data_IF_553763094559
#
_entry.id   IF_553763094559
#
_cell.length_a   1.000
_cell.length_b   1.000
_cell.length_c   1.000
_cell.angle_alpha   90.00
_cell.angle_beta   90.00
_cell.angle_gamma   90.00
#
_symmetry.space_group_name_H-M   'P 1'
#
loop_
_entity.id
_entity.type
_entity.pdbx_description
1 polymer ?
#
# COMPACT_ATOMS: atom_id res chain seq x y z
N UNK A 1 7.28 -0.05 21.07
CA UNK A 1 6.36 -1.52 20.19
C UNK A 1 5.91 -0.22 18.60
N UNK A 2 5.75 -0.95 18.09
CA UNK A 2 5.55 -0.54 16.68
C UNK A 2 4.14 0.16 16.45
N UNK A 3 3.69 1.13 16.47
CA UNK A 3 2.42 0.98 16.07
C UNK A 3 1.72 1.16 14.93
N UNK A 4 1.22 -0.19 14.71
CA UNK A 4 0.31 -0.92 13.84
C UNK A 4 -1.03 -0.90 14.15
N UNK A 5 -1.41 -0.18 12.96
CA UNK A 5 -3.47 -0.30 13.34
C UNK A 5 -4.10 -0.58 12.31
N UNK A 6 -4.95 -1.32 11.84
CA UNK A 6 -5.70 -1.97 11.40
C UNK A 6 -7.11 -0.82 11.09
N UNK A 7 -7.36 -0.72 10.00
CA UNK A 7 -8.51 0.31 10.02
C UNK A 7 -9.58 -0.19 8.83
N UNK A 8 -10.42 -0.94 9.14
CA UNK A 8 -11.76 -1.88 8.73
C UNK A 8 -12.84 -0.71 8.36
N UNK A 9 -13.20 -1.14 7.19
CA UNK A 9 -13.90 0.10 6.55
C UNK A 9 -13.36 0.86 6.27
N UNK A 10 -12.03 1.33 5.70
CA UNK A 10 -11.52 2.30 5.35
C UNK A 10 -11.74 3.55 4.81
N UNK A 11 -12.29 3.42 4.04
CA UNK A 11 -13.45 4.87 3.00
C UNK A 11 -14.81 4.16 2.99
N UNK A 12 -15.85 5.12 2.66
CA UNK A 12 -17.20 4.89 2.37
C UNK A 12 -17.29 3.83 1.18
N UNK A 13 -18.37 2.83 1.29
CA UNK A 13 -18.14 1.96 0.30
C UNK A 13 -18.18 2.47 -0.76
N UNK A 14 -19.04 3.75 -1.71
CA UNK A 14 -19.00 4.08 -3.09
C UNK A 14 -17.69 4.15 -3.42
N UNK A 15 -16.41 4.72 -2.29
CA UNK A 15 -15.64 5.98 -2.89
C UNK A 15 -14.43 4.31 -2.42
N UNK A 16 -15.01 3.28 -2.41
CA UNK A 16 -13.96 2.37 -1.99
C UNK A 16 -13.98 1.67 -3.27
N UNK A 17 -15.47 1.24 -4.06
CA UNK A 17 -15.85 0.80 -5.37
C UNK A 17 -15.04 1.71 -6.19
N UNK A 18 -15.14 2.81 -5.99
CA UNK A 18 -14.47 3.84 -7.61
C UNK A 18 -12.86 3.99 -7.39
N UNK A 19 -12.13 3.51 -6.25
CA UNK A 19 -10.85 3.47 -6.45
C UNK A 19 -10.61 1.84 -6.75
N UNK A 20 -11.20 1.04 -6.60
CA UNK A 20 -11.01 -0.19 -7.11
C UNK A 20 -11.17 -0.22 -8.29
N UNK A 21 -12.36 0.09 -8.79
CA UNK A 21 -12.58 0.06 -10.43
C UNK A 21 -11.49 1.08 -11.05
N UNK A 22 -11.45 2.21 -10.99
CA UNK A 22 -9.60 2.59 -11.39
C UNK A 22 -8.50 2.14 -11.27
N UNK A 23 -8.12 1.33 -10.37
CA UNK A 23 -7.33 0.36 -10.15
C UNK A 23 -7.23 -1.15 -11.08
N UNK A 24 -8.25 -1.40 -10.98
CA UNK A 24 -8.36 -2.77 -12.09
C UNK A 24 -8.34 -2.40 -13.61
N UNK A 25 -9.02 -1.42 -14.09
CA UNK A 25 -8.75 -0.58 -15.17
C UNK A 25 -7.37 -0.07 -15.22
N UNK A 26 -5.90 0.08 -14.05
CA UNK A 26 -4.94 0.97 -14.91
C UNK A 26 -3.84 0.03 -15.75
N UNK A 27 -3.37 0.92 -16.29
CA UNK A 27 -2.02 0.38 -16.92
C UNK A 27 -1.15 0.09 -16.08
N UNK A 28 -0.98 -0.95 -16.01
CA UNK A 28 0.60 -1.86 -15.04
C UNK A 28 1.98 -2.03 -15.40
N UNK A 29 2.76 -1.47 -15.05
CA UNK A 29 4.47 -1.53 -15.15
C UNK A 29 5.09 -2.69 -14.61
N UNK A 30 5.46 -3.64 -14.80
CA UNK A 30 6.86 -4.40 -14.21
C UNK A 30 7.69 -3.84 -14.42
N UNK A 31 8.49 -4.12 -12.65
CA UNK A 31 10.08 -3.96 -12.95
C UNK A 31 10.56 -2.82 -11.48
N UNK A 32 9.17 -2.62 -10.76
CA UNK A 32 9.32 -1.83 -9.64
C UNK A 32 10.06 -2.44 -8.48
N UNK A 33 10.70 -1.91 -8.10
CA UNK A 33 11.82 -2.15 -6.80
C UNK A 33 11.50 -2.30 -5.27
N UNK A 34 10.58 -2.72 -4.88
CA UNK A 34 10.95 -1.67 -3.34
C UNK A 34 12.52 -1.67 -2.68
N UNK A 35 13.24 -2.44 -2.52
CA UNK A 35 14.78 -2.61 -2.84
C UNK A 35 15.39 -2.21 -4.08
N UNK A 36 16.00 -1.33 -4.62
CA UNK A 36 16.82 -0.97 -5.81
C UNK A 36 17.85 -1.84 -5.73
N UNK A 37 18.79 -2.43 -4.64
CA UNK A 37 19.82 -3.50 -4.62
C UNK A 37 19.42 -4.81 -4.95
N UNK A 38 18.20 -5.16 -4.85
CA UNK A 38 17.86 -6.55 -5.11
C UNK A 38 16.71 -6.39 -6.39
N UNK A 39 17.09 -8.03 -6.89
CA UNK A 39 16.86 -8.31 -8.37
C UNK A 39 15.16 -8.33 -8.57
N UNK A 40 14.74 -8.29 -6.96
CA UNK A 40 12.92 -8.58 -6.72
C UNK A 40 12.12 -7.18 -7.44
N UNK A 41 10.96 -7.73 -8.28
CA UNK A 41 10.48 -6.53 -8.91
C UNK A 41 9.04 -7.26 -8.65
N UNK A 42 7.88 -6.22 -9.14
CA UNK A 42 6.11 -6.20 -8.83
C UNK A 42 5.91 -5.12 -9.81
N UNK A 43 4.75 -5.65 -10.07
CA UNK A 43 3.45 -4.40 -10.89
C UNK A 43 3.47 -3.33 -9.99
N UNK A 44 3.27 -2.17 -10.59
CA UNK A 44 3.18 -0.70 -10.32
C UNK A 44 2.69 0.27 -10.94
N UNK A 45 1.59 0.56 -10.59
CA UNK A 45 0.99 1.61 -11.33
C UNK A 45 1.15 3.54 -10.06
N UNK A 46 1.76 3.95 -10.58
CA UNK A 46 2.51 5.26 -10.05
C UNK A 46 1.02 6.66 -10.52
N UNK A 47 0.77 6.86 -9.13
CA UNK A 47 -0.35 8.18 -9.68
C UNK A 47 0.07 9.35 -9.07
N UNK A 48 0.91 9.92 -7.86
CA UNK A 48 2.22 10.68 -7.50
C UNK A 48 3.06 10.30 -6.93
N UNK A 49 3.95 11.66 -7.24
CA UNK A 49 5.17 11.08 -6.33
C UNK A 49 5.50 12.72 -6.43
N UNK A 50 6.28 12.88 -4.98
CA UNK A 50 7.27 14.42 -4.96
C UNK A 50 8.47 14.22 -4.95
N UNK A 51 8.97 13.43 -5.78
CA UNK A 51 10.60 13.38 -6.38
C UNK A 51 11.42 13.75 -5.41
N UNK A 52 12.66 14.46 -5.66
CA UNK A 52 14.18 14.27 -4.81
C UNK A 52 13.05 15.55 -4.16
N UNK A 53 12.39 16.19 -4.27
CA UNK A 53 12.01 17.51 -3.00
C UNK A 53 10.88 16.25 -2.62
N UNK A 54 11.55 15.69 -1.36
CA UNK A 54 10.60 14.92 0.05
C UNK A 54 10.09 15.82 0.78
N UNK A 55 8.72 15.97 0.83
CA UNK A 55 7.92 16.74 1.79
C UNK A 55 6.77 17.61 1.43
N UNK A 56 6.93 18.18 -0.41
CA UNK A 56 5.98 18.54 -0.99
C UNK A 56 4.84 17.81 -1.07
N UNK A 57 3.27 18.16 -0.79
CA UNK A 57 2.17 17.64 -0.41
C UNK A 57 1.98 17.42 -1.97
N UNK A 58 1.89 16.02 -2.81
CA UNK A 58 1.72 15.93 -4.07
C UNK A 58 0.08 15.57 -4.52
N UNK A 59 -0.66 15.66 -2.99
CA UNK A 59 -2.22 15.72 -3.67
C UNK A 59 -2.88 16.23 -4.48
N UNK A 60 -2.54 17.28 -5.26
CA UNK A 60 -3.11 17.89 -5.91
C UNK A 60 -3.00 17.78 -7.66
N UNK A 61 -1.94 16.83 -7.41
CA UNK A 61 -1.67 15.84 -9.09
C UNK A 61 -2.16 14.43 -8.93
N UNK A 62 -3.07 14.31 -7.86
CA UNK A 62 -4.00 12.70 -8.06
C UNK A 62 -4.93 13.23 -9.22
N UNK A 63 -5.59 11.44 -9.38
CA UNK A 63 -7.18 12.18 -10.32
C UNK A 63 -7.85 12.22 -9.05
N UNK A 64 -9.27 12.91 -9.50
CA UNK A 64 -9.98 13.50 -8.10
C UNK A 64 -10.57 12.62 -7.33
N UNK A 65 -10.41 10.87 -7.78
CA UNK A 65 -11.01 10.01 -7.09
C UNK A 65 -10.26 9.94 -5.71
N UNK A 66 -8.35 9.82 -6.06
CA UNK A 66 -7.37 9.35 -4.92
C UNK A 66 -8.15 11.26 -4.11
N UNK A 67 -8.02 11.73 -4.94
CA UNK A 67 -7.91 13.27 -3.76
C UNK A 67 -8.71 13.57 -3.25
N UNK A 68 -10.16 12.71 -3.37
CA UNK A 68 -11.50 12.66 -2.06
C UNK A 68 -10.93 11.64 -1.05
N UNK A 69 -9.97 10.38 -1.91
CA UNK A 69 -9.84 9.53 -0.53
C UNK A 69 -8.35 10.19 0.29
N UNK A 70 -7.84 10.52 -0.19
CA UNK A 70 -6.69 11.57 0.36
C UNK A 70 -7.00 12.68 1.47
N UNK A 71 -8.13 13.23 1.00
CA UNK A 71 -8.84 14.11 2.00
C UNK A 71 -9.48 13.93 3.15
N UNK A 72 -10.21 12.36 2.94
CA UNK A 72 -10.76 11.80 3.72
C UNK A 72 -10.04 11.25 4.70
N UNK A 73 -8.69 10.34 4.47
CA UNK A 73 -7.40 9.65 5.06
C UNK A 73 -7.05 11.03 5.83
N UNK A 74 -6.95 12.29 5.50
CA UNK A 74 -6.25 13.72 6.48
C UNK A 74 -7.28 14.24 7.45
N UNK A 75 -8.15 14.02 6.95
CA UNK A 75 -9.47 14.78 7.84
C UNK A 75 -9.55 13.43 9.30
N UNK A 76 -9.32 11.79 8.77
CA UNK A 76 -9.61 11.41 9.58
C UNK A 76 -8.33 10.81 10.46
N UNK A 77 -7.57 10.48 9.99
CA UNK A 77 -6.47 10.22 10.68
C UNK A 77 -4.80 11.29 10.38
N UNK A 78 -4.65 12.53 10.02
CA UNK A 78 -3.73 12.28 9.53
C UNK A 78 -3.79 14.23 9.46
N UNK A 79 -4.02 14.84 9.59
CA UNK A 79 -5.04 16.17 9.64
C UNK A 79 -3.85 17.22 8.97
N UNK A 80 -2.66 17.24 9.87
CA UNK A 80 -1.48 17.97 9.70
C UNK A 80 -0.28 17.29 8.67
N UNK A 81 -0.65 16.14 8.02
CA UNK A 81 0.14 15.61 6.87
C UNK A 81 -0.15 16.14 5.86
N UNK A 82 1.26 16.13 5.17
CA UNK A 82 1.01 15.92 3.92
C UNK A 82 1.39 14.99 2.70
N UNK A 83 0.62 14.40 1.87
CA UNK A 83 1.07 13.04 0.95
C UNK A 83 2.13 13.68 0.45
N UNK A 84 3.20 12.58 0.40
CA UNK A 84 4.55 12.47 -0.56
C UNK A 84 4.43 11.63 -1.72
N UNK A 85 3.69 10.85 -1.57
CA UNK A 85 3.50 9.77 -2.30
C UNK A 85 2.08 8.83 -2.51
N UNK A 86 1.73 8.75 -3.31
CA UNK A 86 0.54 7.87 -4.13
C UNK A 86 0.25 6.66 -4.99
N UNK A 87 0.71 5.62 -5.08
CA UNK A 87 0.71 4.44 -6.24
C UNK A 87 0.07 3.10 -5.79
N UNK A 88 -0.10 2.18 -6.82
CA UNK A 88 -0.79 0.74 -6.64
C UNK A 88 0.57 -0.06 -6.74
N UNK A 89 -0.19 -1.13 -6.15
CA UNK A 89 1.11 -2.59 -6.48
C UNK A 89 0.17 -3.58 -6.66
N UNK A 90 0.83 -4.68 -7.27
CA UNK A 90 -0.21 -5.68 -7.67
C UNK A 90 1.61 -6.78 -7.86
N UNK A 91 0.09 -8.01 -7.43
CA UNK A 91 1.16 -9.31 -7.36
C UNK A 91 0.76 -10.10 -7.76
N UNK A 92 1.40 -11.14 -8.74
CA UNK A 92 0.64 -12.54 -9.05
C UNK A 92 1.85 -13.61 -8.30
N UNK A 93 1.33 -14.91 -8.48
CA UNK A 93 2.69 -15.78 -8.23
C UNK A 93 3.90 -15.50 -8.49
N UNK A 94 5.04 -15.87 -7.80
CA UNK A 94 6.52 -15.85 -7.90
C UNK A 94 7.03 -13.78 -8.37
N UNK A 95 6.04 -13.35 -7.75
CA UNK A 95 6.02 -11.99 -7.87
C UNK A 95 6.18 -11.48 -5.88
N UNK A 96 6.89 -11.23 -5.78
CA UNK A 96 7.23 -11.19 -4.20
C UNK A 96 7.57 -9.71 -3.99
N UNK A 97 7.53 -8.61 -2.95
CA UNK A 97 8.33 -7.48 -2.30
C UNK A 97 9.71 -7.86 -1.70
N UNK A 98 10.40 -7.62 -1.72
CA UNK A 98 11.78 -7.60 -0.45
C UNK A 98 11.13 -6.67 0.62
N UNK A 99 11.90 -7.31 1.85
CA UNK A 99 11.93 -6.19 2.87
C UNK A 99 12.87 -5.29 2.74
N UNK A 100 11.87 -3.91 3.11
CA UNK A 100 12.22 -2.56 2.85
C UNK A 100 11.90 -1.42 3.78
N UNK A 101 12.31 -0.11 4.33
CA UNK A 101 11.42 1.05 4.99
C UNK A 101 11.39 1.46 3.74
N UNK A 102 10.10 2.43 4.53
CA UNK A 102 9.56 3.50 3.11
C UNK A 102 10.21 5.03 3.27
N UNK A 103 10.62 5.09 4.17
CA UNK A 103 11.08 6.48 4.78
C UNK A 103 11.94 5.82 6.10
N UNK A 104 13.30 6.87 5.99
CA UNK A 104 13.94 6.96 7.47
C UNK A 104 13.11 7.59 9.21
N UNK A 105 12.40 8.84 8.60
CA UNK A 105 11.61 9.28 9.33
C UNK A 105 10.36 8.77 10.45
N UNK A 106 10.60 9.11 11.67
CA UNK A 106 10.15 8.47 12.70
C UNK A 106 8.37 8.71 12.39
N UNK A 107 8.61 9.79 12.16
CA UNK A 107 7.25 11.12 12.12
C UNK A 107 6.17 9.91 10.52
N UNK A 108 7.15 9.43 9.91
CA UNK A 108 6.38 9.55 8.26
C UNK A 108 5.37 8.26 8.96
N UNK A 109 4.13 8.07 7.67
CA UNK A 109 3.09 7.15 8.22
C UNK A 109 2.99 6.65 6.49
N UNK A 110 2.75 5.08 6.83
CA UNK A 110 2.54 4.38 5.24
C UNK A 110 1.08 3.94 5.67
N UNK A 111 -0.06 3.67 4.91
CA UNK A 111 -1.15 3.25 4.73
C UNK A 111 -1.43 2.49 3.73
N UNK A 112 -1.62 1.27 3.74
CA UNK A 112 -2.11 0.11 2.60
C UNK A 112 -3.15 -0.27 2.56
N UNK A 113 -3.96 0.13 1.42
CA UNK A 113 -5.39 -0.13 1.28
C UNK A 113 -5.80 -1.20 0.62
N UNK A 114 -6.40 -2.13 0.78
CA UNK A 114 -6.75 -3.48 -0.02
C UNK A 114 -7.78 -3.86 -0.79
N UNK A 115 -7.53 -4.04 -2.08
CA UNK A 115 -8.59 -3.93 -3.20
C UNK A 115 -9.35 -4.77 -3.86
N UNK A 116 -8.58 -6.19 -3.38
CA UNK A 116 -8.90 -7.29 -3.51
C UNK A 116 -10.58 -7.77 -2.93
N UNK A 117 -12.07 -7.70 -3.46
CA UNK A 117 -13.11 -7.89 -3.17
C UNK A 117 -13.20 -9.47 -2.10
N UNK A 118 -12.60 -10.74 -2.99
CA UNK A 118 -12.76 -11.79 -2.27
C UNK A 118 -11.20 -12.05 -1.84
N UNK A 119 -10.61 -12.73 -0.64
CA UNK A 119 -8.98 -13.11 -0.72
C UNK A 119 -9.19 -14.09 0.37
N UNK A 120 -8.64 -15.50 0.02
CA UNK A 120 -8.75 -16.68 0.64
C UNK A 120 -7.33 -16.71 1.65
N UNK A 121 -7.44 -17.26 2.85
CA UNK A 121 -6.08 -17.09 3.37
C UNK A 121 -5.10 -18.00 3.08
N UNK A 122 -5.29 -19.18 1.79
CA UNK A 122 -4.25 -20.17 1.66
C UNK A 122 -3.89 -19.45 0.01
N UNK A 123 -4.36 -18.56 0.05
CA UNK A 123 -3.93 -17.41 -1.45
C UNK A 123 -2.35 -16.82 -1.12
N UNK A 124 -2.40 -16.98 0.58
CA UNK A 124 -0.97 -16.18 1.02
C UNK A 124 -1.18 -14.55 0.64
N UNK A 125 0.10 -13.57 0.11
CA UNK A 125 0.09 -12.64 -0.30
C UNK A 125 -0.15 -11.63 0.59
N UNK A 126 0.27 -11.88 3.05
CA UNK A 126 -0.07 -11.15 3.23
C UNK A 126 1.28 -10.08 3.16
N UNK A 127 1.05 -8.70 4.12
CA UNK A 127 1.84 -7.59 4.41
C UNK A 127 2.39 -8.08 5.48
N UNK A 128 3.86 -8.53 5.60
CA UNK A 128 4.57 -8.23 6.78
C UNK A 128 4.95 -7.20 7.33
N UNK A 129 4.86 -7.02 8.72
CA UNK A 129 6.11 -6.46 9.49
C UNK A 129 6.69 -7.20 10.44
N UNK A 130 7.78 -6.21 10.45
CA UNK A 130 9.00 -7.02 11.34
C UNK A 130 9.58 -6.18 12.56
N UNK A 131 9.56 -6.95 13.33
CA UNK A 131 10.05 -6.67 14.97
C UNK A 131 11.37 -7.06 15.23
N UNK A 132 11.94 -6.81 16.47
CA UNK A 132 12.78 -6.82 16.60
C UNK A 132 13.59 -8.81 16.50
N UNK A 133 12.14 -9.25 17.06
CA UNK A 133 12.56 -11.21 17.19
C UNK A 133 11.54 -11.73 15.95
N UNK A 134 11.57 -10.98 14.91
CA UNK A 134 10.88 -11.55 13.79
C UNK A 134 9.44 -10.84 13.45
N UNK A 135 8.70 -11.69 12.62
CA UNK A 135 7.35 -11.14 12.31
C UNK A 135 6.55 -10.58 13.52
N UNK A 136 6.04 -9.01 13.75
CA UNK A 136 5.47 -8.61 14.64
C UNK A 136 3.76 -8.41 13.85
N UNK A 137 3.71 -8.25 12.40
CA UNK A 137 2.34 -8.40 12.30
C UNK A 137 2.29 -9.10 11.03
N UNK A 138 1.38 -9.41 10.58
CA UNK A 138 0.49 -10.23 9.12
C UNK A 138 -0.74 -9.87 9.20
N UNK A 139 -0.79 -9.68 7.92
CA UNK A 139 -1.94 -8.56 7.70
C UNK A 139 -2.20 -9.34 6.14
N UNK A 140 -3.32 -10.17 5.91
CA UNK A 140 -3.69 -10.91 4.39
C UNK A 140 -4.97 -9.62 4.40
N UNK A 141 -4.68 -9.50 2.70
CA UNK A 141 -5.68 -8.48 1.76
C UNK A 141 -7.21 -8.80 2.33
N UNK A 142 -8.05 -7.85 2.85
CA UNK A 142 -9.67 -7.43 2.54
C UNK A 142 -9.87 -6.59 2.45
N UNK A 143 -10.98 -6.46 1.28
CA UNK A 143 -11.58 -5.16 0.81
C UNK A 143 -11.76 -3.96 1.35
N UNK A 144 -11.68 -3.18 0.96
CA UNK A 144 -11.73 -1.47 1.66
C UNK A 144 -11.32 -1.98 3.44
N UNK A 145 -9.81 -2.67 4.13
CA UNK A 145 -9.22 -2.08 5.06
C UNK A 145 -8.11 -1.84 4.51
N UNK A 146 -7.61 -1.00 5.55
CA UNK A 146 -6.05 -0.46 5.55
C UNK A 146 -5.43 -0.83 6.82
N UNK A 147 -4.27 -1.06 6.40
CA UNK A 147 -2.82 -1.29 7.77
C UNK A 147 -2.05 0.02 7.54
N UNK A 148 -2.19 1.03 8.28
CA UNK A 148 -1.35 2.17 8.99
C UNK A 148 -0.19 1.48 9.68
N UNK A 149 0.71 1.69 9.44
CA UNK A 149 2.41 1.34 10.08
C UNK A 149 3.04 3.33 9.81
N UNK A 150 4.37 2.74 10.69
CA UNK A 150 5.27 4.18 10.65
C UNK A 150 5.74 3.56 9.52
N UNK A 151 6.44 5.03 8.62
CA UNK A 151 7.19 3.84 7.54
C UNK A 151 8.80 3.81 7.50
N UNK A 152 9.49 3.98 8.91
CA UNK A 152 10.38 3.50 9.28
C UNK A 152 10.59 2.25 9.92
N UNK A 153 9.23 1.20 9.80
CA UNK A 153 9.04 -0.45 10.33
C UNK A 153 9.74 -1.09 8.53
N UNK A 154 10.31 -2.07 9.14
CA UNK A 154 10.33 -2.71 8.17
C UNK A 154 9.84 -3.81 8.02
N UNK A 155 8.94 -3.79 6.47
CA UNK A 155 7.62 -4.61 5.89
C UNK A 155 8.10 -5.15 4.77
N UNK A 156 7.22 -5.69 4.64
CA UNK A 156 7.01 -6.96 2.83
C UNK A 156 5.69 -7.25 2.40
N UNK A 157 5.25 -7.25 0.89
CA UNK A 157 4.47 -8.18 0.78
C UNK A 157 4.54 -9.35 0.22
N UNK A 158 4.37 -10.32 0.98
CA UNK A 158 4.35 -11.43 0.43
C UNK A 158 4.09 -12.12 -1.07
N UNK A 159 4.88 -12.95 -1.87
CA UNK A 159 3.62 -13.40 -2.77
C UNK A 159 2.80 -14.28 -2.53
N UNK A 160 2.14 -14.28 -3.44
CA UNK A 160 0.89 -14.84 -3.77
C UNK A 160 1.37 -16.34 -4.12
N UNK A 161 0.60 -17.59 -3.64
CA UNK A 161 0.75 -18.95 -3.63
C UNK A 161 0.25 -19.06 -5.05
N UNK A 162 0.66 -20.60 -5.91
CA UNK A 162 0.11 -20.87 -6.68
C UNK A 162 -1.03 -21.17 -7.10
N UNK A 163 -1.87 -21.17 -6.16
CA UNK A 163 -3.57 -21.65 -6.02
C UNK A 163 -4.34 -20.55 -6.19
N UNK A 164 -3.55 -19.41 -6.39
CA UNK A 164 -4.15 -17.85 -5.85
C UNK A 164 -4.07 -17.79 -7.70
N UNK A 165 -6.13 -17.46 -7.99
CA UNK A 165 -6.47 -16.81 -9.48
C UNK A 165 -6.28 -15.57 -9.85
N UNK A 166 -6.03 -14.65 -8.21
CA UNK A 166 -6.30 -13.08 -8.52
C UNK A 166 -5.06 -12.99 -8.43
N UNK A 167 -4.94 -11.46 -9.31
CA UNK A 167 -4.17 -10.18 -9.15
C UNK A 167 -3.95 -9.77 -7.45
N UNK A 168 -2.99 -9.78 -6.62
CA UNK A 168 -3.25 -9.18 -5.36
C UNK A 168 -2.95 -7.91 -5.56
N UNK A 169 -4.40 -7.15 -4.86
CA UNK A 169 -4.10 -5.43 -5.78
C UNK A 169 -4.01 -4.51 -4.03
N UNK A 170 -2.91 -3.56 -4.10
CA UNK A 170 -2.59 -2.61 -2.94
C UNK A 170 -2.77 -1.03 -3.51
N UNK A 171 -3.50 -0.46 -2.76
CA UNK A 171 -2.84 1.07 -2.98
C UNK A 171 -2.22 1.42 -1.78
N UNK A 172 -0.94 2.55 -2.12
CA UNK A 172 -0.06 3.08 -1.01
C UNK A 172 -0.80 5.08 -0.48
N UNK A 173 -0.65 5.07 -0.01
CA UNK A 173 0.03 6.57 0.89
C UNK A 173 0.55 6.96 1.42
N UNK A 174 1.41 7.84 1.34
CA UNK A 174 2.73 7.71 2.47
C UNK A 174 2.71 9.19 2.51
#
# INVERSE_FOLDING_TARGET
MTNIRRLPGLFPAPLAEELRNYIEGAQWKYGWRSNKAMGFAHWNHDLAHAGPDNGKDVSAKLPNVFQRAWNYLKQEHFPDSALVRCYANAHTFGVEGYPHTDSRREADRTVVMYLNHEWKREWGGETLIYGREGIAHAELPRFNSGLLFPSNAWHTARGVTRICPELRLTLMFK
#
